data_IF_372474882982
#
_entry.id   IF_372474882982
#
_cell.length_a   1.000
_cell.length_b   1.000
_cell.length_c   1.000
_cell.angle_alpha   90.00
_cell.angle_beta   90.00
_cell.angle_gamma   90.00
#
_symmetry.space_group_name_H-M   'P 1'
#
loop_
_entity.id
_entity.type
_entity.pdbx_description
1 polymer ?
#
# COMPACT_ATOMS: atom_id res chain seq x y z
N UNK A 1 -58.99 31.59 -11.44
CA UNK A 1 -57.58 31.83 -10.48
C UNK A 1 -57.18 31.11 -10.79
N UNK A 2 -56.56 31.24 -11.98
CA UNK A 2 -55.45 30.82 -12.75
C UNK A 2 -53.78 30.08 -12.30
N UNK A 3 -54.30 29.09 -11.57
CA UNK A 3 -53.00 28.80 -10.52
C UNK A 3 -51.59 28.01 -11.46
N UNK A 4 -50.71 28.46 -11.75
CA UNK A 4 -49.71 28.84 -12.96
C UNK A 4 -48.87 27.36 -13.10
N UNK A 5 -49.56 26.55 -13.68
CA UNK A 5 -48.53 25.34 -14.22
C UNK A 5 -47.28 25.36 -14.31
N UNK A 6 -46.60 26.13 -14.58
CA UNK A 6 -45.09 26.45 -14.30
C UNK A 6 -44.28 26.49 -13.24
N UNK A 7 -45.21 26.35 -11.58
CA UNK A 7 -44.46 26.45 -10.89
C UNK A 7 -44.17 24.63 -10.58
N UNK A 8 -45.12 24.01 -10.95
CA UNK A 8 -44.89 22.53 -10.69
C UNK A 8 -44.08 21.94 -11.34
N UNK A 9 -43.85 21.97 -12.66
CA UNK A 9 -42.76 21.59 -14.00
C UNK A 9 -41.02 22.28 -13.23
N UNK A 10 -41.09 23.39 -12.55
CA UNK A 10 -40.07 23.87 -11.83
C UNK A 10 -39.51 23.51 -10.64
N UNK A 11 -40.40 23.24 -9.78
CA UNK A 11 -39.99 22.34 -8.35
C UNK A 11 -39.57 20.93 -8.52
N UNK A 12 -39.89 20.09 -10.25
CA UNK A 12 -40.03 18.77 -10.20
C UNK A 12 -38.36 18.76 -10.91
N UNK A 13 -37.75 19.84 -11.74
CA UNK A 13 -36.82 19.52 -12.44
C UNK A 13 -35.68 20.02 -11.47
N UNK A 14 -35.74 20.87 -10.49
CA UNK A 14 -34.73 21.07 -9.40
C UNK A 14 -34.42 19.76 -8.76
N UNK A 15 -35.54 19.25 -8.36
CA UNK A 15 -35.53 17.84 -7.23
C UNK A 15 -34.70 16.42 -8.54
N UNK A 16 -35.24 16.36 -9.59
CA UNK A 16 -34.39 15.32 -10.53
C UNK A 16 -32.66 16.06 -10.39
N UNK A 17 -32.47 17.20 -10.52
CA UNK A 17 -30.88 17.61 -10.87
C UNK A 17 -30.66 17.73 -9.46
N UNK A 18 -30.82 17.56 -8.03
CA UNK A 18 -30.18 17.54 -6.78
C UNK A 18 -30.34 15.91 -6.73
N UNK A 19 -30.97 15.13 -7.18
CA UNK A 19 -30.80 13.44 -7.07
C UNK A 19 -30.00 13.09 -7.84
N UNK A 20 -29.74 13.82 -9.29
CA UNK A 20 -28.73 13.41 -9.88
C UNK A 20 -27.44 13.81 -9.76
N UNK A 21 -27.01 14.80 -8.85
CA UNK A 21 -25.78 15.49 -8.38
C UNK A 21 -25.45 14.10 -7.03
N UNK A 22 -25.77 13.99 -6.21
CA UNK A 22 -26.10 12.92 -4.99
C UNK A 22 -25.59 12.27 -5.70
N UNK A 23 -26.14 10.97 -6.48
CA UNK A 23 -25.64 10.17 -7.04
C UNK A 23 -24.42 9.96 -7.82
N UNK A 24 -24.56 11.03 -8.54
CA UNK A 24 -23.28 11.03 -9.31
C UNK A 24 -21.96 10.85 -8.32
N UNK A 25 -22.29 11.93 -7.23
CA UNK A 25 -20.93 11.86 -6.23
C UNK A 25 -21.27 10.51 -5.34
N UNK A 26 -22.11 10.13 -5.17
CA UNK A 26 -22.18 8.30 -4.78
C UNK A 26 -21.15 7.56 -5.61
N UNK A 27 -21.51 7.37 -6.83
CA UNK A 27 -21.06 6.73 -7.75
C UNK A 27 -19.32 7.02 -8.03
N UNK A 28 -19.13 8.03 -7.77
CA UNK A 28 -17.36 8.27 -8.40
C UNK A 28 -16.66 8.40 -6.94
N UNK A 29 -17.11 8.28 -5.86
CA UNK A 29 -16.48 8.87 -4.66
C UNK A 29 -15.84 10.20 -4.53
N UNK A 30 -16.01 10.63 -3.07
CA UNK A 30 -15.86 12.48 -3.73
C UNK A 30 -14.11 12.24 -3.31
N UNK A 31 -13.74 13.64 -3.68
CA UNK A 31 -12.24 14.10 -3.90
C UNK A 31 -11.69 13.63 -2.90
N UNK A 32 -12.16 13.09 -1.23
CA UNK A 32 -11.54 12.34 -0.33
C UNK A 32 -11.17 10.84 -0.48
N UNK A 33 -11.76 10.37 -1.63
CA UNK A 33 -11.88 9.09 -1.67
C UNK A 33 -10.12 8.95 -2.54
N UNK A 34 -9.88 9.88 -3.65
CA UNK A 34 -9.35 9.99 -4.73
C UNK A 34 -7.64 10.06 -3.87
N UNK A 35 -7.80 10.47 -2.68
CA UNK A 35 -6.69 11.31 -1.52
C UNK A 35 -6.56 10.08 -1.27
N UNK A 36 -7.25 9.29 -0.54
CA UNK A 36 -7.13 8.19 0.59
C UNK A 36 -6.50 7.11 -0.22
N UNK A 37 -7.14 6.57 -2.05
CA UNK A 37 -6.59 5.95 -2.87
C UNK A 37 -5.06 5.96 -2.79
N UNK A 38 -4.57 7.33 -3.37
CA UNK A 38 -3.20 8.07 -3.26
C UNK A 38 -2.26 7.66 -2.53
N UNK A 39 -3.27 8.10 -0.63
CA UNK A 39 -2.37 7.58 0.31
C UNK A 39 -1.80 5.83 0.65
N UNK A 40 -3.02 5.05 -0.10
CA UNK A 40 -2.74 3.30 0.06
C UNK A 40 -1.55 3.15 -1.10
N UNK A 41 -1.75 3.66 -2.14
CA UNK A 41 -0.25 3.49 -3.18
C UNK A 41 1.01 3.91 -3.03
N UNK A 42 0.95 4.91 -1.99
CA UNK A 42 2.59 5.32 -1.39
C UNK A 42 2.73 4.67 -0.39
N UNK A 43 1.87 3.61 0.31
CA UNK A 43 2.06 2.95 1.17
C UNK A 43 2.43 1.47 1.02
N UNK A 44 2.06 1.01 0.07
CA UNK A 44 2.54 0.17 -1.05
C UNK A 44 3.44 -0.01 -1.53
N UNK A 45 4.30 0.95 -1.90
CA UNK A 45 5.16 1.43 -2.69
C UNK A 45 6.34 1.02 -1.68
N UNK A 46 5.92 2.00 0.00
CA UNK A 46 6.57 1.47 1.32
C UNK A 46 7.07 0.13 1.49
N UNK A 47 6.05 -0.17 1.56
CA UNK A 47 5.67 -1.90 2.09
C UNK A 47 6.97 -2.88 1.04
N UNK A 48 6.98 -2.60 -0.35
CA UNK A 48 7.99 -3.18 -1.25
C UNK A 48 9.25 -2.65 -0.72
N UNK A 49 9.63 -1.66 -0.80
CA UNK A 49 10.85 -1.22 -0.51
C UNK A 49 11.23 -1.60 0.70
N UNK A 50 10.51 -1.85 2.03
CA UNK A 50 10.71 -2.04 2.97
C UNK A 50 10.93 -3.84 3.14
N UNK A 51 10.42 -4.54 2.36
CA UNK A 51 10.36 -6.28 2.37
C UNK A 51 11.45 -6.24 1.21
N UNK A 52 11.73 -5.74 0.42
CA UNK A 52 13.42 -5.79 -0.16
C UNK A 52 14.60 -5.53 0.80
N UNK A 53 14.61 -4.75 1.86
CA UNK A 53 15.45 -4.09 2.64
C UNK A 53 15.45 -5.42 3.87
N UNK A 54 14.25 -6.10 4.28
CA UNK A 54 14.53 -7.34 5.23
C UNK A 54 15.27 -8.37 4.37
N UNK A 55 14.76 -8.29 3.23
CA UNK A 55 15.29 -9.65 2.55
C UNK A 55 16.87 -9.53 2.62
N UNK A 56 17.24 -8.49 1.51
CA UNK A 56 18.49 -7.94 1.66
C UNK A 56 19.48 -8.50 3.32
N UNK A 57 18.93 -7.54 4.38
CA UNK A 57 19.00 -8.08 5.58
C UNK A 57 19.01 -9.05 6.02
N UNK A 58 18.20 -9.76 5.62
CA UNK A 58 18.17 -10.97 5.77
C UNK A 58 19.40 -12.15 5.51
N UNK A 59 19.75 -11.61 4.33
CA UNK A 59 21.16 -12.37 3.44
C UNK A 59 22.58 -11.83 3.69
N UNK A 60 22.30 -11.16 4.24
CA UNK A 60 23.51 -9.76 4.57
C UNK A 60 24.00 -10.55 6.37
N UNK A 61 23.02 -10.56 7.37
CA UNK A 61 23.40 -10.19 8.66
C UNK A 61 22.91 -11.66 9.46
N UNK A 62 21.26 -12.39 8.19
CA UNK A 62 20.82 -13.60 9.42
C UNK A 62 19.60 -12.95 10.09
N UNK A 63 19.28 -12.98 11.25
CA UNK A 63 18.21 -13.01 11.95
C UNK A 63 17.99 -11.67 11.91
N UNK A 64 16.30 -11.06 11.61
CA UNK A 64 16.01 -9.79 11.73
C UNK A 64 15.82 -9.48 13.27
N UNK A 65 16.57 -8.06 13.46
CA UNK A 65 16.00 -7.77 14.94
C UNK A 65 14.73 -7.05 15.09
N UNK A 66 13.93 -6.72 16.33
CA UNK A 66 12.54 -6.28 16.71
C UNK A 66 12.76 -4.54 16.33
N UNK A 67 13.84 -4.01 16.51
CA UNK A 67 13.71 -2.89 16.05
C UNK A 67 14.35 -2.12 15.04
N UNK A 68 13.53 -2.35 14.15
CA UNK A 68 13.87 -1.48 12.76
C UNK A 68 14.80 -0.59 12.23
N UNK A 69 15.03 0.69 13.28
CA UNK A 69 15.88 1.42 13.70
C UNK A 69 17.23 0.92 13.39
N UNK A 70 17.46 0.22 13.57
CA UNK A 70 18.94 -1.21 13.65
C UNK A 70 19.08 -1.75 12.41
N UNK A 71 17.84 -2.15 11.52
CA UNK A 71 18.14 -2.71 10.33
C UNK A 71 18.34 -1.90 9.20
N UNK A 72 17.78 -0.47 9.37
CA UNK A 72 17.69 0.66 8.35
C UNK A 72 19.73 0.61 8.75
N UNK A 73 19.82 1.01 9.78
CA UNK A 73 20.79 2.02 10.17
C UNK A 73 22.22 0.49 9.40
N UNK A 74 22.21 -0.49 10.45
CA UNK A 74 23.04 -1.18 9.33
C UNK A 74 23.11 -1.50 7.90
N UNK A 75 21.83 -1.41 7.33
CA UNK A 75 22.03 -2.17 6.36
C UNK A 75 22.25 -0.43 5.10
N UNK A 76 22.39 0.47 5.74
CA UNK A 76 23.15 1.68 5.15
C UNK A 76 24.55 2.06 5.43
N UNK A 77 25.61 0.87 6.18
CA UNK A 77 26.58 0.77 6.49
C UNK A 77 27.21 -0.19 5.54
N UNK A 78 26.95 -1.18 4.90
CA UNK A 78 26.52 -2.52 4.04
C UNK A 78 26.48 -2.19 3.12
N UNK A 79 25.52 -1.48 2.39
CA UNK A 79 25.51 -1.67 1.46
C UNK A 79 26.74 -1.05 0.74
N UNK A 80 27.42 -0.76 1.69
CA UNK A 80 28.85 -0.30 0.90
C UNK A 80 29.80 -1.82 0.21
N UNK A 81 29.23 -2.84 0.74
CA UNK A 81 30.54 -4.38 1.25
C UNK A 81 29.61 -5.29 1.19
N UNK A 82 28.63 -5.65 1.05
CA UNK A 82 27.08 -6.50 1.20
C UNK A 82 27.42 -6.52 -0.26
N UNK A 83 28.21 -7.45 -1.08
CA UNK A 83 28.22 -8.01 -2.64
C UNK A 83 27.24 -7.44 -3.11
N UNK A 84 27.19 -6.73 -3.89
CA UNK A 84 26.88 -6.36 -5.13
C UNK A 84 25.66 -7.29 -6.00
N UNK A 85 24.48 -7.26 -5.43
CA UNK A 85 23.31 -7.43 -5.61
C UNK A 85 22.62 -5.64 -5.95
N UNK A 86 22.75 -6.14 -7.46
CA UNK A 86 22.20 -4.36 -7.90
C UNK A 86 21.14 -3.73 -6.90
N UNK A 87 20.06 -5.24 -6.80
CA UNK A 87 18.82 -4.93 -5.96
C UNK A 87 19.03 -4.52 -4.58
N UNK A 88 20.24 -4.71 -3.66
CA UNK A 88 20.15 -4.21 -2.44
C UNK A 88 20.96 -3.00 -2.43
N UNK A 89 21.24 -2.14 -3.28
CA UNK A 89 21.98 -1.02 -3.36
C UNK A 89 21.06 0.00 -3.15
N UNK A 90 19.34 0.15 -3.18
CA UNK A 90 18.45 0.50 -3.34
C UNK A 90 17.13 0.35 -2.30
N UNK A 91 18.03 -0.95 -1.66
CA UNK A 91 17.46 -1.16 0.26
C UNK A 91 17.08 -0.19 1.14
N UNK A 92 15.78 0.19 1.00
CA UNK A 92 16.07 1.14 2.34
C UNK A 92 14.43 0.27 3.44
N UNK A 93 14.73 0.97 4.66
CA UNK A 93 13.58 0.89 5.21
C UNK A 93 12.63 1.56 5.49
N UNK A 94 11.70 1.20 5.31
CA UNK A 94 10.27 2.62 5.15
C UNK A 94 9.46 2.67 6.16
N UNK A 95 9.34 3.85 6.27
CA UNK A 95 7.95 4.01 7.40
C UNK A 95 6.79 4.23 6.38
N UNK A 96 5.64 3.79 7.37
CA UNK A 96 4.08 3.95 6.76
C UNK A 96 4.04 5.92 6.05
N UNK A 97 4.20 6.19 5.46
CA UNK A 97 4.09 7.62 4.56
C UNK A 97 3.09 8.72 5.47
N UNK A 98 2.25 7.53 6.01
CA UNK A 98 0.73 8.47 6.31
C UNK A 98 1.29 8.72 8.01
N UNK A 99 1.36 7.72 8.83
CA UNK A 99 1.40 7.34 9.62
C UNK A 99 2.70 7.86 10.50
N UNK A 100 3.85 7.25 9.56
CA UNK A 100 5.17 7.99 10.14
C UNK A 100 5.65 7.00 11.22
N UNK A 101 4.90 5.68 11.17
CA UNK A 101 5.20 4.46 11.84
C UNK A 101 6.14 3.35 10.83
N UNK A 102 6.72 2.17 11.92
CA UNK A 102 7.21 1.15 11.45
C UNK A 102 6.05 0.69 10.86
N UNK A 103 6.27 -0.37 9.78
CA UNK A 103 5.50 -1.16 9.33
C UNK A 103 5.41 -2.47 10.52
N UNK A 104 4.41 -2.71 10.95
CA UNK A 104 3.90 -4.12 11.82
C UNK A 104 5.00 -5.75 11.20
N UNK A 105 5.89 -6.09 12.01
CA UNK A 105 6.07 -7.83 11.50
C UNK A 105 5.35 -8.73 12.13
N UNK A 106 4.61 -9.57 11.37
CA UNK A 106 4.33 -10.77 12.06
C UNK A 106 5.70 -11.89 12.15
N UNK A 107 6.08 -12.59 13.07
CA UNK A 107 7.28 -13.46 13.25
C UNK A 107 6.32 -14.55 13.54
N UNK A 108 7.41 -15.85 13.32
CA UNK A 108 6.88 -17.27 13.35
C UNK A 108 8.59 -17.69 13.81
N UNK A 109 8.83 -18.57 14.81
CA UNK A 109 9.72 -19.20 15.29
C UNK A 109 11.10 -18.29 15.68
N UNK A 110 10.78 -16.78 15.51
CA UNK A 110 11.78 -15.71 15.49
C UNK A 110 12.04 -15.25 14.02
N UNK A 111 11.81 -15.92 13.07
CA UNK A 111 11.92 -15.63 11.45
C UNK A 111 10.39 -14.52 11.34
N UNK A 112 10.89 -13.32 10.63
CA UNK A 112 9.72 -12.74 9.86
C UNK A 112 9.15 -13.36 8.79
N UNK A 113 7.79 -13.73 8.69
CA UNK A 113 6.79 -14.30 7.71
C UNK A 113 6.18 -13.24 7.00
N UNK A 114 5.58 -12.30 8.12
CA UNK A 114 4.76 -11.35 7.25
C UNK A 114 5.51 -9.58 7.58
N UNK A 115 4.38 -8.81 6.92
CA UNK A 115 4.96 -7.58 7.05
C UNK A 115 3.06 -7.13 6.93
N UNK A 116 2.58 -6.28 7.57
CA UNK A 116 1.29 -5.66 7.41
C UNK A 116 1.03 -3.75 7.85
N UNK A 117 -0.01 -3.58 7.18
CA UNK A 117 -0.41 -2.04 6.95
C UNK A 117 -1.38 -1.79 7.07
N UNK A 118 -2.39 -0.58 7.39
CA UNK A 118 -3.55 -0.14 7.63
C UNK A 118 -4.39 0.48 6.18
N UNK A 119 -4.83 -0.03 5.26
CA UNK A 119 -5.35 0.84 4.33
C UNK A 119 -6.58 1.33 4.43
N UNK A 120 -7.09 2.54 3.84
CA UNK A 120 -7.91 3.49 4.15
C UNK A 120 -8.61 3.21 2.96
N UNK A 121 -8.48 2.64 2.05
CA UNK A 121 -9.71 1.79 0.92
C UNK A 121 -9.56 0.75 0.96
N UNK A 122 -10.52 -0.48 0.51
CA UNK A 122 -10.63 -1.30 -0.35
C UNK A 122 -10.29 -1.03 -1.61
N UNK A 123 -9.81 -2.11 -2.35
CA UNK A 123 -10.02 -2.28 -3.27
C UNK A 123 -10.43 -3.97 -4.04
N UNK A 124 -11.73 -3.98 -4.21
CA UNK A 124 -12.26 -4.91 -4.92
C UNK A 124 -11.94 -5.11 -6.17
N UNK A 125 -12.10 -4.26 -6.92
CA UNK A 125 -12.02 -4.18 -8.43
C UNK A 125 -10.54 -3.80 -9.42
N UNK A 126 -9.59 -3.83 -8.38
CA UNK A 126 -8.35 -3.89 -9.04
C UNK A 126 -7.71 -4.70 -10.79
N UNK A 127 -8.24 -4.21 -11.43
CA UNK A 127 -7.91 -4.47 -13.13
C UNK A 127 -6.75 -5.50 -12.94
N UNK A 128 -6.61 -6.33 -13.90
CA UNK A 128 -5.70 -7.35 -13.76
C UNK A 128 -3.90 -7.01 -13.74
N UNK A 129 -4.23 -6.08 -14.29
CA UNK A 129 -2.97 -4.56 -14.65
C UNK A 129 -2.64 -3.79 -13.46
N UNK A 130 -1.98 -4.79 -12.04
CA UNK A 130 -0.27 -4.92 -12.26
C UNK A 130 0.21 -3.46 -11.55
N UNK A 131 -0.15 -3.50 -10.41
CA UNK A 131 0.55 -2.78 -9.48
C UNK A 131 1.90 -3.80 -8.78
N UNK A 132 2.59 -4.40 -9.53
CA UNK A 132 3.59 -4.99 -9.41
C UNK A 132 4.95 -4.37 -9.13
N UNK A 133 4.87 -3.68 -8.06
CA UNK A 133 6.14 -2.95 -7.48
C UNK A 133 6.91 -3.76 -6.79
N UNK A 134 7.92 -4.62 -7.50
CA UNK A 134 8.24 -5.54 -7.53
C UNK A 134 10.15 -4.93 -7.90
N UNK A 135 10.65 -4.14 -6.85
CA UNK A 135 12.45 -3.85 -7.00
C UNK A 135 13.27 -4.55 -7.09
N UNK A 136 12.86 -5.87 -6.83
CA UNK A 136 13.33 -7.17 -7.27
C UNK A 136 13.06 -8.31 -7.93
N UNK A 137 13.49 -9.33 -8.59
CA UNK A 137 12.12 -10.35 -8.71
C UNK A 137 12.12 -10.96 -7.83
N UNK A 138 12.88 -11.35 -6.78
CA UNK A 138 12.97 -11.86 -5.61
C UNK A 138 12.10 -11.65 -4.97
N UNK A 139 11.85 -10.81 -4.55
CA UNK A 139 10.70 -10.62 -3.01
C UNK A 139 9.75 -9.45 -3.56
N UNK A 140 8.50 -10.38 -4.27
CA UNK A 140 7.28 -10.43 -4.80
C UNK A 140 6.49 -9.98 -3.48
N UNK A 141 6.25 -9.14 -2.50
CA UNK A 141 5.08 -8.93 -2.03
C UNK A 141 3.39 -9.23 -3.24
N UNK A 142 2.53 -9.87 -2.54
CA UNK A 142 0.96 -10.06 -3.25
C UNK A 142 0.35 -8.75 -3.04
N UNK A 143 0.70 -7.49 -3.52
CA UNK A 143 -0.30 -6.50 -2.94
C UNK A 143 -1.12 -6.47 -3.90
N UNK A 144 -1.77 -7.26 -4.58
CA UNK A 144 -2.31 -7.31 -5.76
C UNK A 144 -3.97 -8.04 -5.03
N UNK A 145 -3.50 -8.92 -4.29
CA UNK A 145 -4.62 -9.59 -3.18
C UNK A 145 -6.00 -8.65 -3.17
N UNK A 146 -7.02 -9.00 -3.26
CA UNK A 146 -8.49 -7.97 -2.73
C UNK A 146 -8.43 -7.33 -1.69
N UNK A 147 -8.68 -6.69 -1.40
CA UNK A 147 -8.75 -5.52 -0.23
C UNK A 147 -10.32 -4.81 -0.15
N UNK A 148 -11.64 -6.64 0.32
CA UNK A 148 -12.63 -5.64 0.38
C UNK A 148 -13.44 -4.59 1.02
N UNK A 149 -12.43 -4.49 2.24
CA UNK A 149 -12.83 -3.32 2.98
C UNK A 149 -11.51 -2.82 3.37
N UNK A 150 -11.57 -1.35 4.20
CA UNK A 150 -10.39 -0.75 4.66
C UNK A 150 -10.28 -1.27 5.76
N UNK A 151 -9.06 -0.94 6.30
CA UNK A 151 -8.14 -1.52 7.64
C UNK A 151 -7.03 -2.38 6.94
N UNK A 152 -6.65 -3.45 8.57
CA UNK A 152 -5.27 -3.80 7.86
C UNK A 152 -5.49 -5.11 7.19
N UNK A 153 -4.10 -5.45 6.61
CA UNK A 153 -3.91 -6.04 5.71
C UNK A 153 -2.02 -6.83 6.02
N UNK A 154 -2.29 -8.13 5.90
CA UNK A 154 -0.88 -9.01 6.05
C UNK A 154 -0.03 -9.41 4.72
N UNK A 155 1.40 -9.29 4.67
CA UNK A 155 1.97 -9.69 3.66
C UNK A 155 2.74 -10.88 3.41
N UNK A 156 2.95 -12.25 2.92
CA UNK A 156 3.75 -12.79 3.14
C UNK A 156 5.02 -12.18 2.84
N UNK A 157 6.05 -12.43 3.43
CA UNK A 157 7.53 -11.91 2.96
C UNK A 157 8.60 -13.77 2.66
N UNK A 158 8.50 -13.39 1.38
CA UNK A 158 9.20 -14.80 1.07
C UNK A 158 11.16 -13.81 0.95
N UNK A 159 11.35 -14.07 2.51
CA UNK A 159 12.83 -13.74 2.46
C UNK A 159 13.69 -14.61 2.12
N UNK A 160 13.46 -15.85 1.69
CA UNK A 160 14.52 -17.07 1.50
C UNK A 160 14.76 -16.40 -0.09
N UNK A 161 13.54 -15.72 -0.72
CA UNK A 161 14.32 -15.84 -2.40
C UNK A 161 15.66 -15.50 -2.82
N UNK A 162 16.16 -16.42 -3.46
CA UNK A 162 17.57 -15.93 -4.37
C UNK A 162 17.52 -14.72 -4.92
N UNK A 163 17.75 -13.39 -4.24
CA UNK A 163 17.72 -12.13 -5.40
C UNK A 163 19.18 -12.34 -6.41
N UNK A 164 18.41 -13.47 -7.08
CA UNK A 164 19.66 -13.06 -8.40
C UNK A 164 19.16 -12.26 -9.45
N UNK A 165 19.99 -11.83 -9.91
CA UNK A 165 20.06 -10.72 -11.07
C UNK A 165 21.64 -11.55 -11.98
#
# INVERSE_FOLDING_TARGET
MAYSQHTLYGGALVGVIIAACVAGIAITGGPGEARKEKEDLVRQQALSDTALALACYQQAFGEIPDDLTIVGNELAHVTSKARQQDACAQAEIRKDPVSDEHFRLERQDRSVTRICAEFATGNSDAPSNSYRYAPSRGVILDLDKPRETPGEYCFELNLSANLEY
#
